data_IF_913065895807
#
_entry.id   IF_913065895807
#
_cell.length_a   1.000
_cell.length_b   1.000
_cell.length_c   1.000
_cell.angle_alpha   90.00
_cell.angle_beta   90.00
_cell.angle_gamma   90.00
#
_symmetry.space_group_name_H-M   'P 1'
#
loop_
_entity.id
_entity.type
_entity.pdbx_description
1 polymer ?
#
# COMPACT_ATOMS: atom_id res chain seq x y z
N UNK A 1 23.87 -28.03 27.37
CA UNK A 1 23.86 -27.21 28.18
C UNK A 1 22.78 -26.46 27.86
N UNK A 2 21.62 -26.14 27.77
CA UNK A 2 21.14 -25.38 26.83
C UNK A 2 21.28 -24.15 27.57
N UNK A 3 21.57 -23.19 26.71
CA UNK A 3 21.82 -21.63 26.88
C UNK A 3 21.09 -20.74 26.13
N UNK A 4 19.99 -20.34 26.94
CA UNK A 4 18.79 -19.60 27.04
C UNK A 4 18.93 -18.51 25.84
N UNK A 5 18.95 -18.69 25.10
CA UNK A 5 18.97 -17.16 23.92
C UNK A 5 18.14 -16.14 25.05
N UNK A 6 18.29 -15.34 25.67
CA UNK A 6 17.85 -14.21 26.55
C UNK A 6 16.80 -13.56 25.64
N UNK A 7 15.53 -13.36 25.77
CA UNK A 7 14.57 -12.53 24.64
C UNK A 7 14.14 -11.60 26.05
N UNK A 8 14.65 -10.14 25.97
CA UNK A 8 14.46 -8.97 26.07
C UNK A 8 13.27 -8.37 25.75
N UNK A 9 11.86 -8.30 25.88
CA UNK A 9 11.17 -7.00 25.02
C UNK A 9 10.82 -5.81 26.50
N UNK A 10 11.82 -4.98 25.54
CA UNK A 10 11.21 -3.62 26.50
C UNK A 10 9.99 -2.72 25.80
N UNK A 11 8.51 -2.67 26.04
CA UNK A 11 7.47 -1.43 25.31
C UNK A 11 7.58 -0.56 26.11
N UNK A 12 7.83 0.21 25.08
CA UNK A 12 6.87 1.74 25.30
C UNK A 12 5.58 1.24 24.94
N UNK A 13 4.58 2.50 25.31
CA UNK A 13 3.52 2.38 24.62
C UNK A 13 3.23 2.75 23.27
N UNK A 14 3.69 1.90 22.21
CA UNK A 14 3.88 2.27 21.03
C UNK A 14 2.40 2.84 20.21
N UNK A 15 2.65 4.30 19.76
CA UNK A 15 1.66 4.19 18.67
C UNK A 15 1.86 4.43 17.28
N UNK A 16 1.45 3.33 16.52
CA UNK A 16 2.35 2.67 15.28
C UNK A 16 1.86 3.82 14.31
N UNK A 17 2.42 4.73 14.08
CA UNK A 17 2.33 5.80 13.09
C UNK A 17 3.38 5.09 11.91
N UNK A 18 2.93 5.23 10.64
CA UNK A 18 3.51 5.28 9.45
C UNK A 18 4.79 5.84 9.45
N UNK A 19 6.21 5.63 9.39
CA UNK A 19 7.48 6.63 9.33
C UNK A 19 8.58 6.32 8.34
N UNK A 20 8.77 7.48 7.73
CA UNK A 20 9.68 7.11 6.84
C UNK A 20 10.98 6.39 6.95
N UNK A 21 10.90 6.30 5.56
CA UNK A 21 11.83 5.12 5.21
C UNK A 21 13.27 5.79 5.85
N UNK A 22 13.15 7.41 5.27
CA UNK A 22 14.66 7.82 5.57
C UNK A 22 15.29 7.53 6.98
N UNK A 23 14.66 7.58 7.93
CA UNK A 23 14.91 7.83 9.49
C UNK A 23 15.02 6.44 10.00
N UNK A 24 14.65 5.01 9.27
CA UNK A 24 15.28 3.84 9.50
C UNK A 24 16.37 4.01 9.37
N UNK A 25 17.06 4.00 7.84
CA UNK A 25 17.89 4.57 6.92
C UNK A 25 19.53 4.74 8.05
N UNK A 26 19.04 6.00 8.88
CA UNK A 26 19.96 6.61 9.26
C UNK A 26 20.43 5.59 10.74
N UNK A 27 19.53 5.53 11.37
CA UNK A 27 19.28 4.56 12.89
C UNK A 27 19.98 3.71 12.69
N UNK A 28 19.74 2.41 11.67
CA UNK A 28 20.32 1.21 11.46
C UNK A 28 21.70 1.43 11.13
N UNK A 29 22.22 2.54 10.45
CA UNK A 29 23.49 2.62 9.85
C UNK A 29 24.38 3.29 11.22
N UNK A 30 23.88 4.03 12.27
CA UNK A 30 24.94 4.77 13.39
C UNK A 30 24.32 3.66 14.48
N UNK A 31 23.60 2.63 14.04
CA UNK A 31 23.68 1.13 15.17
C UNK A 31 24.39 0.22 14.54
N UNK A 32 24.82 0.20 13.81
CA UNK A 32 25.48 -0.63 13.01
C UNK A 32 26.81 -0.75 13.37
N UNK A 33 27.17 0.82 13.02
CA UNK A 33 28.47 1.06 13.49
C UNK A 33 29.11 1.31 15.08
N UNK A 34 27.76 1.86 15.75
CA UNK A 34 28.66 1.57 16.78
C UNK A 34 28.23 0.22 17.52
N UNK A 35 27.72 -0.61 17.05
CA UNK A 35 27.95 -1.95 17.51
C UNK A 35 28.98 -2.98 17.19
N UNK A 36 29.29 -2.76 15.58
CA UNK A 36 30.88 -3.15 15.41
C UNK A 36 31.79 -2.36 15.72
N UNK A 37 32.29 -1.35 16.04
CA UNK A 37 33.15 -0.52 17.02
C UNK A 37 33.30 -0.84 18.44
N UNK A 38 32.15 -1.68 18.44
CA UNK A 38 32.23 -2.00 20.33
C UNK A 38 31.57 -0.46 21.32
N UNK A 39 31.18 0.23 20.04
CA UNK A 39 30.91 1.24 20.79
C UNK A 39 28.89 1.63 21.54
N UNK A 40 28.99 0.44 22.43
CA UNK A 40 27.51 0.32 22.95
C UNK A 40 26.93 1.32 23.18
N UNK A 41 27.90 2.34 24.21
CA UNK A 41 27.06 3.61 24.76
C UNK A 41 26.90 4.71 23.66
N UNK A 42 27.48 4.59 22.49
CA UNK A 42 26.63 5.60 21.57
C UNK A 42 25.89 5.05 20.96
N UNK A 43 25.22 3.59 21.08
CA UNK A 43 24.05 2.83 20.19
C UNK A 43 23.06 2.83 21.40
N UNK A 44 23.24 2.78 22.97
CA UNK A 44 22.47 3.66 23.97
C UNK A 44 21.95 4.95 23.47
N UNK A 45 23.04 5.79 23.47
CA UNK A 45 22.67 7.25 22.97
C UNK A 45 21.63 7.22 21.88
N UNK A 46 21.47 6.50 20.75
CA UNK A 46 20.38 6.45 19.96
C UNK A 46 18.96 6.33 20.47
N UNK A 47 18.66 5.65 22.16
CA UNK A 47 17.30 5.35 22.31
C UNK A 47 16.92 6.72 22.80
N UNK A 48 15.27 6.44 22.93
CA UNK A 48 14.24 7.51 23.20
C UNK A 48 14.52 7.93 25.29
N UNK A 49 14.13 9.40 25.05
CA UNK A 49 14.14 9.13 26.92
C UNK A 49 13.09 7.82 27.55
N UNK A 50 11.64 8.06 26.68
CA UNK A 50 10.75 7.34 27.32
C UNK A 50 11.39 5.50 27.23
N UNK A 51 12.11 5.01 26.30
CA UNK A 51 12.96 3.90 26.48
C UNK A 51 13.77 3.66 27.21
N UNK A 52 14.84 4.76 27.84
CA UNK A 52 15.38 4.99 28.80
C UNK A 52 14.46 4.63 30.34
N UNK A 53 13.84 5.11 30.18
CA UNK A 53 13.34 4.61 31.28
C UNK A 53 12.79 3.30 31.79
N UNK A 54 13.19 2.40 30.80
CA UNK A 54 12.86 1.33 30.99
C UNK A 54 13.54 0.35 31.25
N UNK A 55 15.08 0.75 30.40
CA UNK A 55 16.12 0.02 30.51
C UNK A 55 17.54 1.09 30.85
N UNK A 56 18.73 0.68 31.52
CA UNK A 56 19.39 1.60 32.01
C UNK A 56 20.67 0.92 30.89
N UNK A 57 21.89 1.97 30.88
CA UNK A 57 22.83 1.71 29.85
C UNK A 57 23.30 1.02 30.13
N UNK A 58 24.16 0.02 31.65
CA UNK A 58 23.84 -0.95 32.07
C UNK A 58 24.00 -2.17 30.92
N UNK A 59 23.06 -2.49 31.32
CA UNK A 59 21.87 -3.64 30.57
C UNK A 59 21.61 -3.33 29.26
N UNK A 60 21.54 -2.79 29.01
CA UNK A 60 21.29 -2.33 27.28
C UNK A 60 22.48 -2.56 26.61
N UNK A 61 23.82 -2.05 27.46
CA UNK A 61 25.10 -2.36 26.54
C UNK A 61 26.35 -3.63 26.64
N UNK A 62 25.44 -4.31 27.93
CA UNK A 62 25.29 -6.15 28.14
C UNK A 62 24.54 -6.83 27.59
N UNK A 63 23.41 -6.63 27.14
CA UNK A 63 22.83 -7.12 25.90
C UNK A 63 23.29 -7.16 24.49
N UNK A 64 24.10 -5.75 24.41
CA UNK A 64 24.89 -5.97 23.19
C UNK A 64 26.34 -6.90 22.67
N UNK A 65 26.88 -6.36 23.91
CA UNK A 65 28.04 -7.25 24.00
C UNK A 65 27.87 -8.94 24.08
N UNK A 66 26.54 -9.70 24.78
CA UNK A 66 26.13 -11.03 24.66
C UNK A 66 25.90 -11.09 22.93
N UNK A 67 25.61 -9.83 22.54
CA UNK A 67 25.08 -10.22 21.02
C UNK A 67 26.37 -10.20 20.11
N UNK A 68 27.15 -9.23 20.31
CA UNK A 68 28.43 -9.70 19.38
C UNK A 68 29.56 -10.81 19.53
N UNK A 69 29.45 -12.25 20.66
CA UNK A 69 29.33 -13.39 20.23
C UNK A 69 29.31 -13.76 18.78
N UNK A 70 28.22 -13.54 18.18
CA UNK A 70 28.04 -13.60 16.92
C UNK A 70 28.85 -12.49 15.39
N UNK A 71 29.70 -12.08 16.09
CA UNK A 71 30.60 -11.31 15.82
C UNK A 71 30.02 -10.02 14.85
N UNK A 72 30.73 -9.02 14.00
CA UNK A 72 30.10 -7.98 13.88
C UNK A 72 28.84 -8.41 12.33
N UNK A 73 28.13 -7.17 12.38
CA UNK A 73 26.70 -7.17 11.49
C UNK A 73 27.33 -6.58 10.26
N UNK A 74 27.17 -7.54 9.10
CA UNK A 74 27.91 -7.54 8.09
C UNK A 74 27.07 -6.97 6.62
N UNK A 75 25.46 -7.30 6.98
CA UNK A 75 24.05 -7.26 6.32
C UNK A 75 23.54 -6.58 7.48
N UNK A 76 22.25 -6.00 7.06
CA UNK A 76 20.80 -5.66 7.30
C UNK A 76 20.07 -5.55 6.14
N UNK A 77 18.84 -6.12 6.46
CA UNK A 77 17.71 -6.51 5.05
C UNK A 77 16.78 -6.38 6.05
N UNK A 78 15.92 -5.28 4.91
CA UNK A 78 14.32 -4.90 5.58
C UNK A 78 13.87 -6.14 5.38
N UNK A 79 13.14 -6.98 6.24
CA UNK A 79 12.18 -8.10 5.97
C UNK A 79 10.25 -8.19 6.07
N UNK A 80 10.30 -6.77 6.95
CA UNK A 80 8.89 -6.47 6.99
C UNK A 80 8.51 -5.46 8.07
N UNK A 81 7.03 -5.73 8.81
CA UNK A 81 6.50 -4.79 9.80
C UNK A 81 5.76 -5.85 10.48
N UNK A 82 6.41 -6.33 12.07
CA UNK A 82 5.77 -6.86 13.35
C UNK A 82 5.48 -6.18 14.59
N UNK A 83 4.14 -6.19 14.83
CA UNK A 83 3.54 -5.72 15.80
C UNK A 83 4.07 -4.23 16.16
N UNK A 84 4.15 -2.97 15.36
CA UNK A 84 4.90 -1.58 15.26
C UNK A 84 5.84 -1.68 14.96
N UNK A 85 7.11 -2.91 15.06
CA UNK A 85 8.20 -2.64 14.51
C UNK A 85 8.65 -3.04 13.22
N UNK A 86 9.41 -1.87 12.97
CA UNK A 86 10.16 -2.85 11.37
C UNK A 86 11.35 -3.47 11.87
N UNK A 87 11.14 -4.77 10.75
CA UNK A 87 12.18 -5.97 10.73
C UNK A 87 12.92 -5.98 10.22
N UNK A 88 14.31 -6.33 10.49
CA UNK A 88 15.48 -6.62 9.33
C UNK A 88 16.02 -8.11 9.64
N UNK A 89 16.76 -8.31 8.82
CA UNK A 89 17.18 -9.84 9.07
C UNK A 89 18.55 -9.34 8.97
N UNK A 90 19.23 -9.44 10.15
CA UNK A 90 20.51 -8.83 10.36
C UNK A 90 21.33 -10.31 10.56
N UNK A 91 22.28 -10.00 9.14
CA UNK A 91 23.07 -10.98 8.91
C UNK A 91 24.63 -10.45 10.05
N UNK A 92 25.17 -11.39 11.01
CA UNK A 92 26.42 -11.11 11.34
C UNK A 92 27.35 -12.37 11.12
N UNK A 93 28.70 -11.90 11.06
CA UNK A 93 29.79 -13.22 10.71
C UNK A 93 29.40 -14.66 11.32
N UNK A 94 28.43 -15.02 12.65
CA UNK A 94 28.53 -16.28 13.06
C UNK A 94 27.13 -16.75 13.08
N UNK A 95 26.41 -15.78 12.59
CA UNK A 95 24.80 -16.04 12.75
C UNK A 95 23.85 -15.14 12.12
N UNK A 96 22.46 -15.13 12.19
CA UNK A 96 21.64 -14.12 12.00
C UNK A 96 20.60 -14.61 12.72
N UNK A 97 20.00 -12.87 13.11
CA UNK A 97 18.88 -12.94 13.50
C UNK A 97 17.86 -11.86 12.97
N UNK A 98 16.71 -11.91 13.42
CA UNK A 98 15.60 -10.90 12.94
C UNK A 98 15.97 -9.37 13.98
N UNK A 99 16.41 -8.45 13.63
CA UNK A 99 16.23 -6.99 14.64
C UNK A 99 14.93 -6.23 14.06
N UNK A 100 14.67 -6.36 15.23
CA UNK A 100 13.04 -5.54 15.69
C UNK A 100 13.26 -4.14 16.20
N UNK A 101 13.41 -3.11 15.23
CA UNK A 101 13.35 -1.97 15.77
C UNK A 101 12.15 -1.08 15.48
N UNK A 102 11.29 -0.02 16.45
CA UNK A 102 10.62 0.69 16.41
C UNK A 102 11.11 2.22 16.30
N UNK A 103 11.31 3.49 16.09
CA UNK A 103 11.45 4.52 15.65
C UNK A 103 10.86 5.73 16.56
N UNK A 104 11.00 7.00 17.13
CA UNK A 104 10.24 7.98 16.81
C UNK A 104 10.15 9.05 15.89
N UNK A 105 9.58 9.95 15.43
CA UNK A 105 9.79 10.91 14.90
C UNK A 105 10.93 11.95 14.38
N UNK A 106 11.71 11.88 15.70
CA UNK A 106 12.79 12.26 16.24
C UNK A 106 14.27 11.51 15.97
N UNK A 107 14.33 10.43 15.61
CA UNK A 107 14.98 9.94 15.03
C UNK A 107 15.56 8.69 16.14
N UNK A 108 14.72 8.77 17.24
CA UNK A 108 15.21 7.87 18.35
C UNK A 108 14.86 6.08 18.35
N UNK A 109 15.16 5.65 18.84
CA UNK A 109 14.56 4.38 18.81
C UNK A 109 13.95 4.29 20.54
N UNK A 110 12.74 3.99 20.21
CA UNK A 110 11.58 3.87 21.39
C UNK A 110 11.32 2.16 21.43
N UNK A 111 11.65 1.30 20.75
CA UNK A 111 11.66 -0.37 20.92
C UNK A 111 13.18 -0.62 20.08
N UNK A 112 13.81 -1.80 21.05
CA UNK A 112 14.63 -2.74 20.24
C UNK A 112 14.62 -4.28 20.54
N UNK A 113 15.31 -4.86 19.73
CA UNK A 113 15.31 -6.39 19.96
C UNK A 113 15.87 -7.30 19.17
N UNK A 114 16.59 -7.88 19.15
CA UNK A 114 16.74 -9.01 18.42
C UNK A 114 15.95 -10.62 18.81
N UNK A 115 16.09 -11.44 17.87
CA UNK A 115 15.20 -12.90 17.68
C UNK A 115 15.78 -13.59 17.21
N UNK A 116 15.50 -15.22 16.86
CA UNK A 116 16.34 -16.14 15.83
C UNK A 116 15.60 -16.45 14.88
N UNK A 117 16.18 -15.55 13.55
CA UNK A 117 15.57 -15.51 12.79
C UNK A 117 15.33 -16.64 11.74
N UNK A 118 13.88 -16.74 11.57
CA UNK A 118 13.38 -17.31 10.85
C UNK A 118 13.15 -17.41 9.09
N UNK A 119 13.82 -17.90 8.60
CA UNK A 119 13.68 -18.28 7.34
C UNK A 119 12.27 -18.93 6.98
N UNK A 120 11.46 -18.44 6.18
CA UNK A 120 10.09 -19.07 5.80
C UNK A 120 10.68 -19.41 4.73
N UNK A 121 10.07 -20.89 5.00
CA UNK A 121 10.17 -21.96 4.31
C UNK A 121 9.08 -22.01 2.87
N UNK A 122 10.18 -22.01 1.90
CA UNK A 122 9.64 -21.39 0.20
C UNK A 122 8.55 -22.99 0.04
N UNK A 123 7.91 -22.58 -0.84
CA UNK A 123 7.48 -23.75 -1.39
C UNK A 123 7.99 -25.04 -2.15
N UNK A 124 8.30 -25.79 -1.93
CA UNK A 124 9.03 -27.27 -2.29
C UNK A 124 8.13 -27.69 -3.56
N UNK A 125 7.02 -27.55 -3.43
CA UNK A 125 6.09 -28.10 -4.86
C UNK A 125 5.52 -26.95 -5.53
N UNK A 126 5.61 -27.62 -7.16
CA UNK A 126 5.20 -26.74 -8.47
C UNK A 126 3.99 -26.34 -8.40
N UNK A 127 3.93 -24.98 -8.46
CA UNK A 127 2.53 -24.31 -8.15
C UNK A 127 2.05 -23.56 -9.66
N UNK A 128 0.74 -24.52 -9.75
CA UNK A 128 -0.08 -24.71 -10.71
C UNK A 128 -0.24 -23.54 -11.74
N UNK A 129 0.29 -23.66 -12.81
CA UNK A 129 -0.02 -22.76 -13.56
C UNK A 129 -0.21 -22.93 -15.39
N UNK A 130 -0.74 -21.87 -16.19
CA UNK A 130 -1.08 -21.85 -17.08
C UNK A 130 0.01 -21.48 -18.58
N UNK A 131 0.82 -21.10 -18.00
CA UNK A 131 1.94 -20.40 -18.88
C UNK A 131 2.93 -21.55 -19.31
N UNK A 132 2.87 -21.33 -20.70
CA UNK A 132 3.31 -22.49 -21.52
C UNK A 132 4.84 -22.28 -21.95
N UNK A 133 5.45 -20.93 -21.29
CA UNK A 133 6.94 -20.75 -21.47
C UNK A 133 7.65 -20.63 -22.69
N UNK A 134 7.32 -20.70 -23.54
CA UNK A 134 7.53 -20.75 -24.76
C UNK A 134 8.17 -19.39 -25.69
N UNK A 135 7.67 -18.40 -25.19
CA UNK A 135 8.56 -17.06 -25.83
C UNK A 135 9.43 -16.77 -24.44
N UNK A 136 10.09 -15.57 -24.66
CA UNK A 136 10.84 -14.84 -23.82
C UNK A 136 10.38 -14.26 -22.78
N UNK A 137 9.20 -13.58 -23.28
CA UNK A 137 8.02 -12.89 -22.33
C UNK A 137 7.52 -13.83 -21.98
N UNK A 138 6.97 -14.99 -21.73
CA UNK A 138 6.51 -16.16 -21.04
C UNK A 138 7.88 -16.24 -19.83
N UNK A 139 8.60 -16.76 -20.33
CA UNK A 139 9.79 -16.95 -19.43
C UNK A 139 10.31 -16.20 -18.26
N UNK A 140 9.90 -14.44 -18.51
CA UNK A 140 10.26 -13.68 -17.83
C UNK A 140 9.13 -13.35 -17.06
N UNK A 141 8.14 -13.89 -17.56
CA UNK A 141 6.66 -13.59 -16.36
C UNK A 141 6.77 -14.80 -15.41
N UNK A 142 7.26 -15.79 -16.03
CA UNK A 142 7.62 -16.77 -15.09
C UNK A 142 8.32 -16.74 -13.84
N UNK A 143 9.68 -16.63 -14.29
CA UNK A 143 9.93 -16.09 -13.52
C UNK A 143 10.05 -15.08 -12.31
N UNK A 144 9.43 -14.03 -12.96
CA UNK A 144 8.64 -12.89 -12.12
C UNK A 144 8.05 -13.65 -11.01
N UNK A 145 7.17 -14.23 -11.76
CA UNK A 145 6.08 -14.64 -10.14
C UNK A 145 6.08 -15.45 -10.21
N UNK A 146 6.69 -16.52 -10.38
CA UNK A 146 7.67 -18.14 -9.37
C UNK A 146 8.75 -17.21 -8.43
N UNK A 147 9.11 -16.18 -8.35
CA UNK A 147 9.60 -15.59 -7.48
C UNK A 147 8.54 -15.26 -6.73
N UNK A 148 7.54 -14.06 -6.45
CA UNK A 148 6.26 -14.25 -5.83
C UNK A 148 5.50 -15.85 -5.33
N UNK A 149 5.40 -16.95 -5.77
CA UNK A 149 5.00 -17.53 -5.23
C UNK A 149 5.33 -18.99 -4.88
N UNK A 150 6.83 -17.99 -4.83
CA UNK A 150 8.08 -19.10 -4.00
C UNK A 150 7.14 -19.08 -2.41
N UNK A 151 6.47 -17.75 -2.29
CA UNK A 151 5.95 -17.89 -0.57
C UNK A 151 5.22 -18.85 -0.66
N UNK A 152 4.59 -19.80 0.42
CA UNK A 152 3.77 -20.34 0.91
C UNK A 152 2.35 -19.81 1.08
N UNK A 153 2.33 -18.60 1.53
CA UNK A 153 1.28 -17.38 1.99
C UNK A 153 0.83 -17.21 0.91
N UNK A 154 1.14 -16.98 -0.40
CA UNK A 154 0.60 -16.31 -2.00
C UNK A 154 -0.05 -17.81 -2.59
N UNK A 155 -1.24 -17.55 -2.02
CA UNK A 155 -2.66 -18.27 -2.20
C UNK A 155 -2.54 -18.23 -4.09
N UNK A 156 -3.21 -17.44 -4.71
CA UNK A 156 -3.15 -17.38 -6.65
C UNK A 156 -2.77 -15.91 -7.20
N UNK A 157 -1.86 -15.85 -8.33
CA UNK A 157 -2.03 -14.69 -8.53
C UNK A 157 -2.31 -14.52 -10.02
N UNK A 158 -2.43 -13.46 -11.01
CA UNK A 158 -3.13 -13.83 -11.80
C UNK A 158 -2.53 -12.18 -12.79
N UNK A 159 -2.11 -12.53 -14.24
CA UNK A 159 -1.11 -11.14 -14.24
C UNK A 159 -1.71 -11.27 -16.07
N UNK A 160 -1.51 -9.91 -15.81
CA UNK A 160 -1.74 -9.46 -17.76
C UNK A 160 -0.82 -8.54 -18.26
N UNK A 161 -0.54 -8.33 -18.93
CA UNK A 161 0.16 -7.57 -19.84
C UNK A 161 0.27 -6.97 -21.45
N UNK A 162 -0.37 -5.99 -21.61
CA UNK A 162 -0.22 -5.28 -22.54
C UNK A 162 1.26 -4.49 -23.17
N UNK A 163 0.95 -4.92 -24.90
CA UNK A 163 2.09 -4.42 -25.55
C UNK A 163 1.73 -3.92 -27.11
N UNK A 164 1.71 -3.00 -26.97
CA UNK A 164 1.04 -2.20 -27.94
C UNK A 164 -0.82 -3.02 -28.25
N UNK A 165 -1.14 -3.17 -29.17
CA UNK A 165 -2.33 -3.66 -29.33
C UNK A 165 -2.47 -5.13 -28.73
N UNK A 166 -1.87 -5.95 -28.43
CA UNK A 166 -1.57 -7.29 -28.05
C UNK A 166 -1.95 -7.49 -26.56
N UNK A 167 -2.50 -8.54 -25.88
CA UNK A 167 -2.73 -8.93 -24.50
C UNK A 167 -2.24 -9.98 -23.97
N UNK A 168 -1.75 -10.22 -23.15
CA UNK A 168 -0.90 -11.76 -22.62
C UNK A 168 -1.31 -12.23 -20.91
N UNK A 169 -1.79 -12.74 -21.12
CA UNK A 169 -2.94 -13.23 -19.27
C UNK A 169 -2.01 -14.73 -19.51
N UNK A 170 -1.87 -14.68 -17.73
CA UNK A 170 -0.94 -15.56 -16.75
C UNK A 170 -1.79 -15.78 -16.11
N UNK A 171 -1.74 -17.17 -15.29
CA UNK A 171 -2.30 -17.76 -14.06
C UNK A 171 -1.86 -18.78 -13.71
N UNK A 172 -1.78 -17.99 -12.39
CA UNK A 172 -1.30 -19.06 -10.97
C UNK A 172 -1.51 -19.03 -10.07
N UNK A 173 -1.55 -20.24 -8.86
CA UNK A 173 -1.79 -20.81 -8.01
C UNK A 173 -3.56 -21.54 -7.74
N UNK A 174 -3.94 -20.29 -7.03
CA UNK A 174 -5.14 -21.05 -6.63
C UNK A 174 -5.91 -19.78 -6.51
N UNK A 175 -7.49 -20.00 -6.45
CA UNK A 175 -8.66 -19.28 -6.07
C UNK A 175 -8.60 -19.17 -4.62
N UNK A 176 -8.26 -20.49 -3.95
CA UNK A 176 -8.77 -20.69 -2.79
C UNK A 176 -7.93 -21.89 -2.58
N UNK A 177 -7.30 -21.87 -1.05
CA UNK A 177 -6.21 -22.66 -1.32
C UNK A 177 -6.59 -24.61 -0.84
N UNK A 178 -6.11 -25.44 -1.19
CA UNK A 178 -6.39 -26.61 -1.85
C UNK A 178 -7.64 -27.01 -2.50
N UNK A 179 -8.40 -26.19 -3.22
CA UNK A 179 -9.12 -26.42 -4.19
C UNK A 179 -8.79 -26.57 -5.54
N UNK A 180 -7.52 -26.78 -5.35
CA UNK A 180 -7.11 -27.13 -6.81
C UNK A 180 -7.68 -26.20 -7.90
N UNK A 181 -8.25 -24.80 -8.29
CA UNK A 181 -9.30 -24.30 -8.95
C UNK A 181 -7.97 -23.21 -9.41
N UNK A 182 -7.63 -23.35 -10.38
CA UNK A 182 -6.29 -22.02 -11.22
C UNK A 182 -7.55 -20.58 -10.84
N UNK A 183 -7.12 -19.43 -11.02
CA UNK A 183 -7.66 -18.50 -11.26
C UNK A 183 -7.71 -18.04 -12.19
N UNK A 184 -8.65 -17.08 -13.04
CA UNK A 184 -8.85 -16.91 -14.52
C UNK A 184 -9.51 -15.53 -14.80
N UNK A 185 -9.35 -14.76 -15.78
CA UNK A 185 -9.56 -13.67 -16.26
C UNK A 185 -10.60 -13.09 -15.60
N UNK A 186 -11.84 -13.84 -15.14
CA UNK A 186 -13.21 -13.70 -14.53
C UNK A 186 -13.36 -13.67 -13.00
N UNK A 187 -12.66 -14.71 -12.38
CA UNK A 187 -11.78 -14.34 -10.85
C UNK A 187 -11.95 -12.81 -10.28
N UNK A 188 -12.76 -12.83 -9.75
CA UNK A 188 -13.05 -11.48 -8.93
C UNK A 188 -11.51 -11.37 -7.40
N UNK A 189 -11.08 -9.83 -7.61
CA UNK A 189 -9.95 -9.73 -6.63
C UNK A 189 -10.62 -8.42 -5.90
N UNK A 190 -9.91 -8.01 -4.73
CA UNK A 190 -9.87 -7.11 -4.14
C UNK A 190 -8.75 -6.17 -4.49
N UNK A 191 -9.11 -4.82 -5.26
CA UNK A 191 -7.42 -3.85 -6.40
C UNK A 191 -7.38 -3.24 -4.91
N UNK A 192 -7.78 -3.07 -4.21
CA UNK A 192 -7.71 -2.22 -2.71
C UNK A 192 -7.11 -0.88 -3.31
N UNK A 193 -5.87 -0.31 -2.97
CA UNK A 193 -6.10 1.32 -3.51
C UNK A 193 -5.73 1.68 -4.41
N UNK A 194 -5.42 0.62 -5.67
CA UNK A 194 -5.96 1.07 -6.80
C UNK A 194 -7.37 1.94 -7.30
N UNK A 195 -8.35 1.46 -6.09
CA UNK A 195 -9.64 2.21 -6.33
C UNK A 195 -9.44 3.76 -5.92
N UNK A 196 -8.09 4.59 -5.81
CA UNK A 196 -8.11 5.68 -5.75
C UNK A 196 -8.01 5.81 -7.15
N UNK A 197 -7.33 5.57 -8.13
CA UNK A 197 -7.35 5.86 -9.11
C UNK A 197 -8.39 6.20 -10.08
N UNK A 198 -9.74 5.43 -10.03
CA UNK A 198 -11.27 5.67 -10.10
C UNK A 198 -11.60 7.04 -9.43
N UNK A 199 -11.48 6.63 -8.30
CA UNK A 199 -11.69 8.33 -7.66
C UNK A 199 -11.36 9.85 -8.19
N UNK A 200 -9.56 9.57 -8.91
CA UNK A 200 -8.97 10.49 -9.52
C UNK A 200 -9.78 10.73 -10.56
N UNK A 201 -10.04 9.71 -11.41
CA UNK A 201 -10.81 9.72 -12.77
C UNK A 201 -12.29 10.67 -12.69
N UNK A 202 -13.19 10.45 -11.45
CA UNK A 202 -14.49 10.67 -11.00
C UNK A 202 -14.20 12.19 -10.79
N UNK A 203 -13.24 12.24 -10.59
CA UNK A 203 -12.63 13.80 -9.67
C UNK A 203 -12.39 14.87 -11.17
N UNK A 204 -11.60 14.22 -12.07
CA UNK A 204 -11.24 15.05 -13.18
C UNK A 204 -12.91 15.40 -14.18
N UNK A 205 -13.44 13.95 -14.05
CA UNK A 205 -14.87 14.55 -15.10
C UNK A 205 -15.80 14.94 -14.21
N UNK A 206 -15.68 15.17 -12.96
CA UNK A 206 -16.19 16.77 -12.02
C UNK A 206 -15.59 18.27 -12.26
N UNK A 207 -14.78 18.10 -12.52
CA UNK A 207 -13.60 19.34 -13.17
C UNK A 207 -14.52 20.06 -14.12
N UNK A 208 -14.33 18.78 -15.17
CA UNK A 208 -14.77 18.55 -16.85
C UNK A 208 -16.05 19.22 -16.70
N UNK A 209 -17.18 18.72 -16.34
CA UNK A 209 -18.71 19.07 -15.88
C UNK A 209 -19.14 20.62 -15.61
N UNK A 210 -18.03 21.08 -14.34
CA UNK A 210 -18.05 22.41 -14.27
C UNK A 210 -18.40 22.31 -12.74
N UNK A 211 -18.61 21.14 -12.21
CA UNK A 211 -19.30 21.06 -10.70
C UNK A 211 -18.15 21.07 -9.96
N UNK A 212 -17.14 21.24 -10.06
CA UNK A 212 -15.87 21.85 -8.63
C UNK A 212 -14.11 22.02 -9.37
N UNK A 213 -14.05 22.70 -8.64
CA UNK A 213 -12.26 23.56 -9.25
C UNK A 213 -11.25 22.67 -8.43
N UNK A 214 -10.37 22.10 -9.03
CA UNK A 214 -8.89 21.48 -8.58
C UNK A 214 -8.31 22.36 -6.96
N UNK A 215 -8.12 23.41 -7.48
CA UNK A 215 -8.14 25.02 -6.68
C UNK A 215 -9.56 25.48 -5.61
N UNK A 216 -10.27 24.64 -5.08
CA UNK A 216 -11.77 24.80 -4.44
C UNK A 216 -11.48 24.48 -2.77
N UNK A 217 -11.21 25.31 -1.84
CA UNK A 217 -11.33 24.97 -0.45
C UNK A 217 -12.10 24.23 -0.39
N UNK A 218 -11.89 22.79 0.15
CA UNK A 218 -12.82 21.42 0.49
C UNK A 218 -13.97 22.25 1.30
N UNK A 219 -14.24 23.32 2.16
CA UNK A 219 -14.78 23.85 3.40
C UNK A 219 -16.15 23.63 2.46
N UNK A 220 -15.99 24.91 1.57
CA UNK A 220 -17.43 24.64 0.75
C UNK A 220 -18.24 23.69 0.60
N UNK A 221 -17.98 22.58 0.71
CA UNK A 221 -18.22 21.40 0.42
C UNK A 221 -19.04 20.43 1.13
N UNK A 222 -18.63 21.16 2.98
CA UNK A 222 -18.27 20.17 4.02
C UNK A 222 -19.66 21.05 4.61
N UNK A 223 -20.01 20.11 5.76
CA UNK A 223 -20.61 20.82 6.94
C UNK A 223 -20.26 21.61 7.31
N UNK A 224 -20.98 22.76 8.09
CA UNK A 224 -20.16 24.12 8.81
C UNK A 224 -19.43 23.64 10.18
N UNK A 225 -19.51 22.58 10.57
CA UNK A 225 -18.66 21.77 11.59
C UNK A 225 -17.45 22.11 11.40
N UNK A 226 -17.13 21.77 10.11
CA UNK A 226 -15.46 21.33 9.03
C UNK A 226 -14.73 22.49 8.92
N UNK A 227 -15.59 23.73 9.56
CA UNK A 227 -15.01 24.72 9.18
C UNK A 227 -13.58 25.08 9.95
N UNK A 228 -13.06 24.50 10.65
CA UNK A 228 -11.26 24.10 10.74
C UNK A 228 -10.41 23.82 9.84
N UNK A 229 -10.65 23.42 9.10
CA UNK A 229 -9.72 22.39 8.29
C UNK A 229 -8.56 23.46 7.14
N UNK A 230 -7.90 23.99 8.37
CA UNK A 230 -6.51 25.12 7.50
C UNK A 230 -5.62 24.71 8.27
N UNK A 231 -4.22 24.89 8.06
CA UNK A 231 -3.04 25.50 9.32
C UNK A 231 -2.53 26.44 8.35
N UNK A 232 -1.68 27.49 9.15
CA UNK A 232 -1.32 28.76 8.85
C UNK A 232 -2.03 29.20 7.63
N UNK A 233 -3.22 29.47 8.41
CA UNK A 233 -4.14 30.42 7.20
C UNK A 233 -4.37 29.83 5.99
N UNK A 234 -3.91 28.95 5.86
CA UNK A 234 -4.03 28.15 3.95
C UNK A 234 -5.46 26.85 4.27
N UNK A 235 -6.25 26.78 3.49
CA UNK A 235 -7.22 25.78 3.49
C UNK A 235 -6.66 24.54 2.85
N UNK A 236 -7.15 23.72 2.85
CA UNK A 236 -6.92 22.11 2.01
C UNK A 236 -8.06 22.33 0.73
N UNK A 237 -7.19 22.59 -0.52
CA UNK A 237 -7.55 22.87 -1.66
C UNK A 237 -8.01 21.55 -2.24
N UNK A 238 -9.21 20.93 -3.18
CA UNK A 238 -9.78 20.00 -3.41
C UNK A 238 -8.79 18.65 -4.33
N UNK A 239 -7.38 18.94 -5.20
CA UNK A 239 -6.76 18.42 -5.62
C UNK A 239 -5.62 17.84 -3.91
N UNK A 240 -5.55 18.66 -3.28
CA UNK A 240 -4.85 18.04 -2.13
C UNK A 240 -5.45 16.66 -1.59
N UNK A 241 -6.91 16.52 -1.41
CA UNK A 241 -7.24 14.87 -1.35
C UNK A 241 -6.45 14.15 -2.43
N UNK A 242 -6.19 14.45 -3.64
CA UNK A 242 -6.10 13.72 -4.74
C UNK A 242 -4.67 13.39 -5.00
N UNK A 243 -3.64 14.55 -4.38
CA UNK A 243 -2.30 14.39 -5.08
C UNK A 243 -1.54 14.04 -3.22
N UNK A 244 -2.32 13.55 -2.16
CA UNK A 244 -2.03 13.56 -0.92
C UNK A 244 -1.33 14.68 -0.52
N UNK A 245 -1.45 15.83 -0.45
CA UNK A 245 -0.61 17.24 0.14
C UNK A 245 -1.73 17.44 0.80
N UNK A 246 -2.79 17.58 1.90
CA UNK A 246 -3.34 18.11 2.53
C UNK A 246 -3.11 18.18 3.61
N UNK A 247 -2.48 17.59 4.48
CA UNK A 247 -2.13 17.42 5.71
C UNK A 247 -2.93 16.45 6.69
N UNK A 248 -3.85 16.02 5.64
CA UNK A 248 -5.00 15.06 6.65
C UNK A 248 -3.91 13.91 6.59
N UNK A 249 -4.27 13.51 7.87
CA UNK A 249 -3.34 11.70 8.61
C UNK A 249 -4.25 10.66 8.22
N UNK A 250 -3.49 9.82 7.59
CA UNK A 250 -3.32 8.68 6.91
C UNK A 250 -4.76 8.00 6.89
N UNK A 251 -5.15 7.57 8.06
CA UNK A 251 -6.36 7.25 8.71
C UNK A 251 -7.09 8.25 10.04
N UNK A 252 -8.62 8.01 10.20
CA UNK A 252 -9.26 8.71 11.52
C UNK A 252 -8.36 8.19 12.77
N UNK A 253 -7.49 8.95 13.77
CA UNK A 253 -7.65 8.73 14.91
C UNK A 253 -8.47 7.96 16.36
N UNK A 254 -10.62 8.33 15.51
CA UNK A 254 -11.30 7.33 16.34
C UNK A 254 -11.50 5.94 15.59
N UNK A 255 -11.25 5.66 14.14
CA UNK A 255 -11.10 4.39 13.49
C UNK A 255 -11.28 3.69 14.71
N UNK A 256 -10.30 2.91 15.50
CA UNK A 256 -10.16 2.11 16.53
C UNK A 256 -11.52 1.53 17.36
N UNK A 257 -11.77 2.92 17.70
CA UNK A 257 -13.19 3.39 19.12
C UNK A 257 -14.51 3.83 18.65
N UNK A 258 -14.43 2.92 17.55
CA UNK A 258 -15.72 3.51 16.47
C UNK A 258 -16.95 2.22 16.94
N UNK A 259 -18.10 2.20 17.41
CA UNK A 259 -18.38 1.71 17.72
C UNK A 259 -18.85 0.59 16.89
N UNK A 260 -18.85 -1.17 17.45
CA UNK A 260 -18.82 -2.51 15.82
C UNK A 260 -17.27 -2.53 15.50
N UNK A 261 -16.44 -1.73 15.54
CA UNK A 261 -15.04 -2.01 15.33
C UNK A 261 -14.33 -3.51 15.04
N UNK A 262 -14.00 -3.95 14.27
CA UNK A 262 -13.59 -5.36 14.01
C UNK A 262 -12.01 -5.21 13.19
N UNK A 263 -10.90 -5.51 13.91
CA UNK A 263 -9.81 -5.19 13.54
C UNK A 263 -10.03 -5.88 12.00
N UNK A 264 -10.38 -7.11 11.88
CA UNK A 264 -10.24 -7.99 10.25
C UNK A 264 -11.02 -7.02 9.55
N UNK A 265 -11.80 -6.56 9.76
CA UNK A 265 -12.71 -4.88 8.85
C UNK A 265 -12.89 -3.54 9.40
N UNK A 266 -12.23 -3.13 9.19
CA UNK A 266 -11.69 -1.87 10.50
C UNK A 266 -12.84 -1.26 9.94
N UNK A 267 -12.81 -1.06 8.44
CA UNK A 267 -13.98 0.30 7.99
C UNK A 267 -15.68 0.11 8.00
N UNK A 268 -15.69 -0.94 8.20
CA UNK A 268 -17.07 -1.44 7.81
C UNK A 268 -18.16 -0.25 8.72
N UNK A 269 -17.98 -0.22 9.83
CA UNK A 269 -18.88 1.15 10.43
C UNK A 269 -18.25 2.50 10.56
N UNK A 270 -17.16 2.46 10.12
CA UNK A 270 -17.20 4.03 10.01
C UNK A 270 -17.47 5.09 8.68
N UNK A 271 -19.13 5.75 9.09
CA UNK A 271 -19.86 6.10 8.26
C UNK A 271 -19.40 8.29 7.91
N UNK A 272 -20.11 8.46 7.05
CA UNK A 272 -19.91 9.84 6.31
C UNK A 272 -20.01 11.17 7.80
N UNK A 273 -20.87 10.50 8.67
CA UNK A 273 -21.03 11.42 9.81
C UNK A 273 -19.82 11.02 10.58
N UNK A 274 -19.50 10.29 10.94
CA UNK A 274 -17.97 9.98 11.48
C UNK A 274 -16.62 10.35 11.35
N UNK A 275 -16.80 10.95 9.75
CA UNK A 275 -15.87 11.29 9.14
C UNK A 275 -16.27 12.93 8.70
N UNK A 276 -17.22 13.26 9.32
CA UNK A 276 -17.56 14.82 9.65
C UNK A 276 -17.44 15.41 11.23
N UNK A 277 -17.22 14.39 12.06
CA UNK A 277 -17.03 14.59 13.53
C UNK A 277 -15.69 14.38 13.26
N UNK A 278 -14.81 13.48 12.98
CA UNK A 278 -13.54 13.98 12.77
C UNK A 278 -12.92 15.01 12.38
N UNK A 279 -13.28 15.43 10.97
CA UNK A 279 -13.08 16.32 10.18
C UNK A 279 -13.15 17.97 11.10
N UNK A 280 -14.18 17.94 11.97
CA UNK A 280 -14.47 18.82 13.18
C UNK A 280 -13.31 19.23 14.37
N UNK A 281 -11.95 18.14 14.32
CA UNK A 281 -11.41 18.14 15.58
C UNK A 281 -9.89 17.55 14.90
N UNK A 282 -10.04 17.32 13.75
CA UNK A 282 -8.41 16.88 13.48
C UNK A 282 -7.52 17.84 13.41
N UNK A 283 -6.53 17.71 14.00
CA UNK A 283 -5.22 18.71 13.18
C UNK A 283 -4.17 17.98 12.13
N UNK A 284 -4.12 19.24 11.52
CA UNK A 284 -3.36 18.76 10.27
C UNK A 284 -1.90 18.59 10.34
N UNK A 285 -1.29 17.46 9.77
CA UNK A 285 0.30 17.06 9.91
C UNK A 285 1.21 17.75 9.66
N UNK A 286 0.56 18.92 8.51
CA UNK A 286 1.16 19.36 7.86
C UNK A 286 0.82 20.54 6.67
N UNK A 287 1.15 22.16 6.52
CA UNK A 287 0.13 23.00 5.87
C UNK A 287 0.10 22.42 4.75
N UNK A 288 -1.13 22.43 4.38
CA UNK A 288 -2.00 21.68 3.10
C UNK A 288 -0.93 22.38 1.80
N UNK A 289 -0.50 21.61 1.05
CA UNK A 289 0.18 21.49 -0.31
C UNK A 289 1.55 21.47 0.04
N UNK A 290 2.41 21.57 0.81
CA UNK A 290 3.58 21.56 1.37
C UNK A 290 4.57 20.34 1.54
N UNK A 291 4.00 18.74 2.02
CA UNK A 291 4.53 17.56 1.73
C UNK A 291 3.06 16.85 1.43
N UNK A 292 4.02 15.83 0.38
CA UNK A 292 3.12 14.69 0.54
C UNK A 292 3.23 13.45 1.45
N UNK A 293 1.88 13.31 1.76
CA UNK A 293 1.86 12.32 2.94
C UNK A 293 0.30 11.09 2.43
N UNK A 294 0.82 10.10 2.22
CA UNK A 294 0.01 8.99 1.31
C UNK A 294 -1.45 9.26 2.85
N UNK A 295 -2.78 9.30 2.22
CA UNK A 295 -4.00 9.84 2.98
C UNK A 295 -5.35 8.86 2.32
N UNK A 296 -5.42 8.00 2.87
CA UNK A 296 -7.06 7.39 2.58
C UNK A 296 -8.32 7.88 3.55
N UNK A 297 -8.06 9.26 4.43
CA UNK A 297 -8.74 10.20 5.01
C UNK A 297 -9.04 11.20 3.69
N UNK A 298 -8.00 11.39 3.40
CA UNK A 298 -7.72 12.19 2.41
C UNK A 298 -9.25 11.68 1.01
N UNK A 299 -8.42 10.64 0.60
CA UNK A 299 -9.47 9.94 -0.48
C UNK A 299 -10.96 10.04 0.09
N UNK A 300 -11.10 9.08 1.22
CA UNK A 300 -12.52 9.08 1.56
C UNK A 300 -13.44 10.33 1.48
N UNK A 301 -12.62 11.67 1.96
CA UNK A 301 -13.25 12.86 2.24
C UNK A 301 -13.22 13.50 0.48
N UNK A 302 -12.50 12.87 -0.19
CA UNK A 302 -13.00 13.22 -2.03
C UNK A 302 -13.97 12.50 -1.95
N UNK A 303 -14.19 11.06 -2.44
CA UNK A 303 -15.11 10.86 -2.38
C UNK A 303 -16.62 11.14 -2.09
N UNK A 304 -16.88 11.41 -0.56
CA UNK A 304 -18.07 12.42 0.13
C UNK A 304 -18.13 13.61 -0.53
N UNK A 305 -16.96 14.58 -0.81
CA UNK A 305 -17.49 15.41 -1.81
C UNK A 305 -18.02 15.36 -2.80
N UNK A 306 -17.30 14.08 -3.70
CA UNK A 306 -18.02 13.70 -4.83
C UNK A 306 -19.43 13.56 -5.38
N UNK A 307 -19.81 12.61 -4.11
CA UNK A 307 -20.92 12.14 -4.03
C UNK A 307 -21.87 13.56 -3.49
N UNK A 308 -21.54 14.54 -3.26
CA UNK A 308 -22.40 16.05 -2.65
C UNK A 308 -22.52 16.86 -3.60
N UNK A 309 -21.31 17.28 -4.63
CA UNK A 309 -21.58 17.99 -5.77
C UNK A 309 -22.43 17.41 -6.95
N UNK A 310 -22.24 15.72 -7.21
CA UNK A 310 -23.62 15.40 -8.08
C UNK A 310 -25.05 14.86 -7.33
N UNK A 311 -24.69 14.72 -6.21
CA UNK A 311 -26.49 14.20 -4.99
C UNK A 311 -26.40 12.22 -5.96
N UNK A 312 -25.20 12.19 -6.20
CA UNK A 312 -25.50 10.36 -6.43
C UNK A 312 -24.72 9.96 -5.12
N UNK A 313 -24.64 8.45 -5.25
CA UNK A 313 -23.79 7.48 -4.41
C UNK A 313 -22.31 6.87 -5.37
N UNK A 314 -21.73 6.93 -4.64
CA UNK A 314 -19.86 6.52 -5.38
C UNK A 314 -20.06 5.41 -6.40
N UNK A 315 -21.00 4.54 -6.15
CA UNK A 315 -21.20 2.92 -7.04
C UNK A 315 -21.54 4.07 -8.21
N UNK A 316 -22.79 4.99 -7.86
CA UNK A 316 -23.35 5.44 -9.33
C UNK A 316 -22.53 6.50 -10.23
N UNK A 317 -22.00 7.10 -9.56
CA UNK A 317 -20.62 7.89 -9.96
C UNK A 317 -19.40 6.78 -11.09
N UNK A 318 -19.31 5.99 -10.38
CA UNK A 318 -18.04 4.81 -10.87
C UNK A 318 -18.94 4.01 -11.47
N UNK A 319 -20.06 3.57 -11.97
CA UNK A 319 -21.13 3.42 -12.85
C UNK A 319 -21.20 4.07 -14.11
N UNK A 320 -21.44 5.14 -13.69
CA UNK A 320 -21.76 6.39 -14.90
C UNK A 320 -20.51 6.72 -15.77
N UNK A 321 -19.33 6.81 -14.96
CA UNK A 321 -18.33 7.76 -15.89
C UNK A 321 -16.99 6.82 -15.96
N UNK A 322 -16.80 5.53 -15.14
CA UNK A 322 -15.87 4.76 -15.65
C UNK A 322 -16.43 3.21 -16.35
N UNK A 323 -17.13 2.54 -15.49
CA UNK A 323 -17.29 1.11 -15.20
C UNK A 323 -18.67 0.95 -17.08
N UNK A 324 -19.50 1.76 -17.00
CA UNK A 324 -20.10 1.44 -18.38
C UNK A 324 -19.49 1.91 -19.57
N UNK A 325 -18.87 3.23 -19.59
CA UNK A 325 -18.25 3.74 -20.52
C UNK A 325 -17.08 2.43 -21.17
N UNK A 326 -16.48 2.05 -20.01
CA UNK A 326 -15.40 1.32 -20.37
C UNK A 326 -15.45 -0.22 -20.61
N UNK A 327 -16.88 -0.73 -20.06
CA UNK A 327 -17.45 -1.81 -20.49
C UNK A 327 -17.01 -2.89 -19.13
N UNK A 328 -16.60 -2.32 -17.96
CA UNK A 328 -16.13 -3.20 -16.73
C UNK A 328 -17.66 -3.73 -16.19
N UNK A 329 -17.79 -4.85 -16.85
CA UNK A 329 -19.37 -5.46 -16.25
C UNK A 329 -18.82 -6.32 -15.24
N UNK A 330 -17.78 -6.32 -14.54
CA UNK A 330 -17.69 -7.32 -13.55
C UNK A 330 -16.73 -6.43 -12.56
N UNK A 331 -16.79 -4.85 -12.60
CA UNK A 331 -16.18 -3.83 -11.13
C UNK A 331 -16.93 -3.66 -10.29
N UNK A 332 -17.20 -3.72 -9.30
CA UNK A 332 -17.97 -3.51 -7.92
C UNK A 332 -17.43 -2.80 -7.08
N UNK A 333 -18.22 -1.89 -6.20
CA UNK A 333 -18.05 -1.65 -4.98
C UNK A 333 -19.02 -3.19 -3.68
N UNK A 334 -19.96 -3.27 -4.27
CA UNK A 334 -20.85 -4.38 -3.60
C UNK A 334 -21.18 -6.10 -5.07
N UNK A 335 -20.57 -6.75 -4.51
CA UNK A 335 -20.34 -8.08 -5.76
C UNK A 335 -21.82 -8.44 -5.70
N UNK A 336 -22.35 -9.29 -6.26
CA UNK A 336 -23.83 -8.94 -6.26
C UNK A 336 -23.24 -10.50 -6.34
N UNK A 337 -24.54 -11.18 -5.41
CA UNK A 337 -24.83 -12.62 -4.96
C UNK A 337 -24.56 -13.23 -6.08
N UNK A 338 -24.94 -12.84 -7.16
CA UNK A 338 -24.65 -14.43 -8.11
C UNK A 338 -23.35 -14.06 -8.72
N UNK A 339 -22.32 -13.83 -8.27
CA UNK A 339 -20.96 -13.18 -8.53
C UNK A 339 -19.80 -13.69 -7.44
N UNK A 340 -20.58 -14.10 -6.18
CA UNK A 340 -19.87 -14.26 -5.14
C UNK A 340 -18.64 -15.69 -5.22
N UNK A 341 -19.36 -17.04 -6.60
CA UNK A 341 -18.60 -18.36 -6.50
C UNK A 341 -17.59 -17.68 -7.37
N UNK A 342 -17.15 -16.50 -8.29
CA UNK A 342 -16.29 -15.63 -9.27
C UNK A 342 -14.91 -15.10 -7.84
N UNK A 343 -15.54 -15.18 -6.90
CA UNK A 343 -14.41 -14.26 -5.38
C UNK A 343 -13.59 -14.84 -5.16
N UNK A 344 -12.50 -14.62 -5.27
CA UNK A 344 -11.14 -15.63 -4.59
C UNK A 344 -11.39 -15.42 -3.27
N UNK A 345 -11.07 -16.41 -2.55
CA UNK A 345 -10.83 -16.29 -0.85
C UNK A 345 -9.11 -15.42 -0.74
N UNK A 346 -9.38 -14.37 0.51
CA UNK A 346 -8.46 -13.65 0.35
C UNK A 346 -7.34 -14.23 1.25
N UNK A 347 -5.70 -14.27 1.37
CA UNK A 347 -5.48 -14.87 2.39
C UNK A 347 -4.44 -13.55 3.08
N UNK A 348 -3.86 -13.42 4.65
CA UNK A 348 -3.27 -12.82 5.22
C UNK A 348 -2.20 -14.01 6.45
N UNK A 349 -0.95 -13.78 5.86
CA UNK A 349 0.24 -14.75 6.34
C UNK A 349 -0.50 -16.37 6.04
N UNK A 350 -1.17 -16.15 4.77
CA UNK A 350 -1.55 -17.67 4.67
C UNK A 350 -2.72 -18.18 5.60
N UNK A 351 -3.25 -17.25 6.49
CA UNK A 351 -4.48 -17.89 6.82
C UNK A 351 -5.88 -16.82 5.92
N UNK A 352 -6.71 -17.72 6.11
CA UNK A 352 -8.02 -16.99 5.88
C UNK A 352 -8.07 -15.44 6.14
N UNK A 353 -8.28 -13.97 5.30
CA UNK A 353 -8.74 -12.96 5.96
C UNK A 353 -10.28 -12.92 4.74
N UNK A 354 -10.58 -12.22 6.15
CA UNK A 354 -12.22 -11.31 5.67
C UNK A 354 -11.96 -10.30 4.81
N UNK A 355 -12.89 -10.39 3.88
CA UNK A 355 -13.12 -9.06 2.88
C UNK A 355 -13.32 -8.06 3.72
N UNK A 356 -12.88 -6.74 3.54
CA UNK A 356 -13.13 -5.71 3.89
C UNK A 356 -14.69 -4.81 3.20
N UNK A 357 -15.07 -4.26 4.37
CA UNK A 357 -16.41 -3.65 3.93
C UNK A 357 -15.83 -2.06 4.53
N UNK A 358 -15.62 -0.66 2.79
CA UNK A 358 -14.42 0.00 3.41
C UNK A 358 -15.72 1.33 3.56
N UNK A 359 -16.92 0.77 3.45
CA UNK A 359 -18.09 1.81 4.00
C UNK A 359 -18.07 3.52 3.11
N UNK A 360 -18.30 4.25 3.56
CA UNK A 360 -18.07 5.50 3.16
C UNK A 360 -16.46 6.27 2.89
N UNK A 361 -15.26 4.79 3.06
CA UNK A 361 -14.35 4.77 2.55
C UNK A 361 -14.15 3.93 1.26
N UNK A 362 -14.71 3.73 0.64
CA UNK A 362 -14.91 3.10 0.00
C UNK A 362 -14.09 3.43 -1.50
N UNK A 363 -13.98 4.70 -1.36
CA UNK A 363 -13.34 5.32 -2.64
C UNK A 363 -12.06 5.34 -2.67
N UNK A 364 -11.96 5.21 -1.43
CA UNK A 364 -10.14 4.75 -0.97
C UNK A 364 -9.67 3.81 -1.03
N UNK A 365 -10.19 2.28 -1.35
CA UNK A 365 -9.90 0.96 -1.33
C UNK A 365 -11.15 0.17 -1.48
N UNK A 366 -12.32 0.34 -1.83
CA UNK A 366 -13.34 -0.67 -1.59
C UNK A 366 -13.77 -1.05 -3.15
N UNK A 367 -13.18 -1.11 -4.27
CA UNK A 367 -13.41 -1.84 -5.51
C UNK A 367 -12.97 -3.27 -5.51
N UNK A 368 -13.16 -4.24 -5.85
CA UNK A 368 -13.12 -5.19 -6.62
C UNK A 368 -13.33 -5.76 -8.38
N UNK A 369 -12.57 -6.44 -8.68
CA UNK A 369 -12.52 -5.91 -10.30
C UNK A 369 -12.18 -7.40 -10.63
N UNK A 370 -11.90 -7.67 -11.84
CA UNK A 370 -10.99 -9.08 -12.84
C UNK A 370 -10.12 -8.33 -13.41
N UNK A 371 -9.62 -9.43 -13.79
CA UNK A 371 -7.91 -9.25 -14.82
C UNK A 371 -8.86 -8.97 -15.89
N UNK A 372 -9.86 -8.87 -16.55
CA UNK A 372 -10.43 -8.90 -18.21
C UNK A 372 -10.88 -7.16 -17.63
N UNK A 373 -11.39 -6.88 -16.93
CA UNK A 373 -11.71 -5.79 -16.36
C UNK A 373 -10.83 -4.57 -16.20
N UNK A 374 -9.61 -5.16 -15.59
CA UNK A 374 -8.62 -4.49 -15.24
C UNK A 374 -7.72 -4.51 -16.93
N UNK A 375 -7.58 -4.91 -17.51
CA UNK A 375 -7.23 -4.41 -19.06
C UNK A 375 -8.05 -3.40 -19.82
N UNK A 376 -9.14 -3.77 -19.45
CA UNK A 376 -9.45 -2.69 -20.25
C UNK A 376 -9.85 -1.03 -19.72
N UNK A 377 -9.46 -1.05 -18.20
CA UNK A 377 -9.11 -0.16 -17.48
C UNK A 377 -7.81 0.02 -18.25
N UNK A 378 -6.91 -0.41 -18.26
CA UNK A 378 -5.29 -0.33 -18.22
C UNK A 378 -5.03 0.25 -19.54
N UNK A 379 -5.94 -0.53 -20.87
CA UNK A 379 -6.35 0.06 -22.00
C UNK A 379 -6.53 1.41 -22.46
N UNK A 380 -7.19 1.95 -21.23
CA UNK A 380 -8.14 3.36 -21.29
C UNK A 380 -7.30 3.95 -21.15
N UNK A 381 -6.37 4.25 -19.72
CA UNK A 381 -5.59 4.72 -19.43
C UNK A 381 -4.04 4.80 -19.91
N UNK A 382 -3.60 3.84 -20.90
CA UNK A 382 -2.76 4.23 -22.00
C UNK A 382 -2.87 4.72 -23.23
N UNK A 383 -3.91 4.39 -23.64
CA UNK A 383 -4.62 5.40 -24.79
C UNK A 383 -5.51 6.58 -24.35
N UNK A 384 -5.53 7.27 -23.27
CA UNK A 384 -6.71 8.30 -22.24
C UNK A 384 -8.15 8.06 -23.19
N UNK A 385 -8.55 7.32 -23.46
CA UNK A 385 -10.11 6.68 -24.11
C UNK A 385 -10.93 8.24 -23.71
N UNK A 386 -10.69 8.71 -22.50
CA UNK A 386 -11.78 9.60 -22.12
C UNK A 386 -10.78 10.88 -22.25
N UNK A 387 -11.26 12.34 -21.69
CA UNK A 387 -11.09 13.12 -21.67
C UNK A 387 -10.47 13.83 -19.87
N UNK A 388 -11.70 12.35 -18.97
CA UNK A 388 -11.41 12.65 -17.27
C UNK A 388 -10.21 12.12 -16.77
N UNK A 389 -9.60 10.83 -18.13
CA UNK A 389 -8.20 10.14 -18.18
C UNK A 389 -6.95 11.08 -18.11
N UNK A 390 -7.25 11.20 -19.14
CA UNK A 390 -6.11 12.68 -19.75
C UNK A 390 -5.78 13.53 -18.49
N UNK A 391 -7.11 14.58 -18.13
CA UNK A 391 -6.76 14.90 -17.32
C UNK A 391 -6.68 14.24 -15.60
N UNK A 392 -6.46 13.22 -15.54
CA UNK A 392 -6.49 12.78 -14.24
C UNK A 392 -4.65 12.72 -14.30
N UNK A 393 -3.64 12.41 -15.50
CA UNK A 393 -2.54 12.35 -15.36
C UNK A 393 -1.37 13.53 -15.75
N UNK A 394 -2.89 14.87 -15.65
CA UNK A 394 -1.60 15.68 -15.29
C UNK A 394 -1.13 16.05 -13.72
N UNK A 395 -0.12 16.39 -13.88
CA UNK A 395 0.43 16.99 -12.91
C UNK A 395 0.02 17.69 -11.87
N UNK A 396 0.11 17.67 -10.51
CA UNK A 396 -0.72 18.26 -9.78
C UNK A 396 0.33 18.40 -8.32
N UNK A 397 1.29 17.50 -8.19
CA UNK A 397 2.40 17.97 -7.32
C UNK A 397 3.85 17.10 -7.68
N UNK A 398 4.79 17.80 -7.36
CA UNK A 398 5.96 17.73 -7.41
C UNK A 398 6.71 17.52 -6.24
N UNK A 399 7.61 16.46 -6.22
CA UNK A 399 8.60 16.40 -5.07
C UNK A 399 10.02 15.62 -5.31
N UNK A 400 11.17 16.10 -5.84
CA UNK A 400 12.42 15.39 -6.18
C UNK A 400 11.71 14.84 -7.63
N UNK A 401 12.19 13.91 -7.83
CA UNK A 401 11.65 12.90 -9.21
C UNK A 401 10.23 12.32 -8.91
N UNK A 402 9.15 12.61 -7.51
CA UNK A 402 7.96 12.31 -7.60
C UNK A 402 6.97 13.07 -8.32
N UNK A 403 6.57 12.60 -9.24
CA UNK A 403 5.08 13.36 -9.74
C UNK A 403 3.90 12.76 -9.40
N UNK A 404 3.04 13.54 -8.90
CA UNK A 404 1.89 13.00 -8.60
C UNK A 404 0.02 13.81 -9.59
N UNK A 405 0.12 12.68 -10.18
CA UNK A 405 -1.16 13.09 -10.80
C UNK A 405 -2.86 13.10 -9.81
N UNK A 406 -3.76 12.78 -10.34
CA UNK A 406 -5.25 12.47 -9.37
C UNK A 406 -5.28 10.98 -9.21
N UNK A 407 -4.55 10.90 -7.78
CA UNK A 407 -4.31 9.80 -7.43
C UNK A 407 -3.46 8.74 -8.03
N UNK A 408 -2.50 9.35 -8.91
CA UNK A 408 -1.79 8.35 -9.75
C UNK A 408 -0.46 8.76 -9.30
N UNK A 409 0.48 7.84 -9.42
CA UNK A 409 1.90 8.29 -9.16
C UNK A 409 3.21 7.95 -10.24
N UNK A 410 3.65 9.44 -11.01
CA UNK A 410 4.23 9.18 -12.21
C UNK A 410 5.94 9.73 -12.24
N UNK A 411 6.27 8.70 -11.42
CA UNK A 411 7.62 8.90 -11.39
C UNK A 411 8.67 8.94 -12.68
N UNK A 412 9.55 9.78 -12.67
CA UNK A 412 10.63 9.72 -13.83
C UNK A 412 11.65 8.02 -13.73
N UNK A 413 11.45 6.76 -14.70
CA UNK A 413 12.32 5.95 -14.82
C UNK A 413 13.75 5.88 -14.95
N UNK A 414 14.44 5.20 -14.46
CA UNK A 414 16.42 5.35 -14.65
C UNK A 414 16.09 5.96 -16.31
N UNK A 415 15.36 5.42 -17.54
CA UNK A 415 15.59 5.66 -19.07
C UNK A 415 14.81 6.60 -19.16
N UNK A 416 14.36 7.71 -18.14
CA UNK A 416 13.75 8.82 -18.61
C UNK A 416 11.83 9.10 -18.90
N UNK A 417 11.90 7.21 -19.11
CA UNK A 417 10.04 7.81 -19.32
C UNK A 417 9.23 8.00 -18.04
N UNK A 418 7.73 8.29 -18.24
CA UNK A 418 7.13 8.55 -17.01
C UNK A 418 6.76 7.23 -16.91
N UNK A 419 6.53 6.82 -15.77
CA UNK A 419 6.07 5.62 -15.43
C UNK A 419 4.64 5.49 -14.37
N UNK A 420 3.41 5.44 -14.95
CA UNK A 420 2.08 5.83 -14.32
C UNK A 420 1.44 4.63 -13.80
N UNK A 421 1.86 4.32 -12.76
CA UNK A 421 2.00 3.60 -11.44
C UNK A 421 1.06 3.89 -10.09
N UNK A 422 0.09 2.72 -9.45
CA UNK A 422 -0.14 2.90 -8.23
C UNK A 422 -0.18 1.10 -7.87
N UNK A 423 -0.35 1.12 -6.44
CA UNK A 423 -0.66 -0.58 -5.71
C UNK A 423 -1.83 -0.62 -5.15
N UNK A 424 -2.19 -1.52 -5.06
CA UNK A 424 -3.31 -1.62 -4.08
C UNK A 424 -3.03 -3.28 -2.97
N UNK A 425 -3.66 -3.12 -1.49
CA UNK A 425 -3.59 -3.50 -0.67
C UNK A 425 -5.11 -3.76 0.41
N UNK A 426 -5.73 -4.77 0.62
CA UNK A 426 -6.30 -4.76 1.92
C UNK A 426 -6.14 -5.97 2.74
N UNK A 427 -7.45 -6.29 3.53
CA UNK A 427 -6.89 -7.48 4.42
C UNK A 427 -6.38 -9.19 3.79
N UNK A 428 -6.87 -9.35 2.64
CA UNK A 428 -6.22 -10.63 2.42
C UNK A 428 -6.10 -10.54 0.69
N UNK A 429 -5.97 -9.46 0.30
CA UNK A 429 -5.09 -9.09 -1.56
C UNK A 429 -4.55 -8.21 -1.67
N UNK A 430 -3.81 -8.06 -2.12
CA UNK A 430 -2.81 -7.15 -2.88
C UNK A 430 -2.66 -6.93 -4.53
N UNK A 431 -2.47 -5.72 -4.78
CA UNK A 431 -2.61 -5.55 -6.77
C UNK A 431 -1.53 -4.62 -6.99
N UNK A 432 -1.26 -4.87 -8.28
CA UNK A 432 -0.27 -3.47 -8.75
C UNK A 432 -0.90 -3.59 -10.53
N UNK A 433 -0.92 -2.17 -10.80
CA UNK A 433 -1.21 -1.73 -12.20
C UNK A 433 -0.24 -0.38 -12.50
N UNK A 434 0.91 -0.97 -13.64
CA UNK A 434 1.72 0.64 -13.70
C UNK A 434 1.58 0.39 -15.79
N UNK A 435 2.10 1.55 -16.07
CA UNK A 435 2.15 1.31 -17.57
C UNK A 435 3.81 2.72 -17.89
N UNK A 436 4.05 2.76 -19.16
CA UNK A 436 4.50 3.16 -20.09
C UNK A 436 4.22 3.83 -21.02
N UNK A 437 3.44 4.97 -20.76
CA UNK A 437 2.31 5.91 -21.68
C UNK A 437 2.84 5.92 -23.54
N UNK A 438 3.93 6.42 -23.45
CA UNK A 438 5.13 6.60 -24.79
C UNK A 438 5.19 5.02 -25.49
N UNK A 439 5.47 3.95 -24.74
CA UNK A 439 5.62 2.90 -25.36
C UNK A 439 4.62 1.71 -25.45
N UNK A 440 3.64 2.46 -24.74
CA UNK A 440 1.88 1.61 -24.81
C UNK A 440 2.56 0.38 -24.52
N UNK A 441 3.40 -0.10 -23.61
CA UNK A 441 3.29 -1.35 -22.44
C UNK A 441 2.32 -1.38 -21.27
N UNK A 442 1.80 -1.79 -20.71
CA UNK A 442 1.45 -1.92 -19.20
C UNK A 442 1.34 -2.91 -18.80
N UNK A 443 1.11 -3.46 -17.26
CA UNK A 443 0.69 -4.61 -16.47
C UNK A 443 0.08 -4.36 -15.37
N UNK A 444 -0.77 -5.41 -15.41
CA UNK A 444 -1.90 -5.90 -14.40
C UNK A 444 -1.40 -6.73 -13.44
N UNK A 445 -1.33 -6.69 -12.00
CA UNK A 445 -1.31 -7.92 -11.60
C UNK A 445 -2.21 -8.15 -10.03
N UNK A 446 -2.81 -9.13 -9.73
CA UNK A 446 -3.69 -9.42 -9.00
C UNK A 446 -3.46 -10.40 -8.24
N UNK A 447 -3.69 -10.36 -6.77
CA UNK A 447 -2.81 -11.68 -6.13
C UNK A 447 -4.29 -11.80 -4.81
N UNK A 448 -4.57 -12.96 -4.51
CA UNK A 448 -5.46 -13.23 -3.06
C UNK A 448 -4.55 -13.34 -2.03
N UNK A 449 -3.73 -12.85 -2.09
CA UNK A 449 -2.78 -12.39 -0.60
C UNK A 449 -2.20 -11.09 -0.43
N UNK A 450 -2.49 -11.16 1.27
CA UNK A 450 -1.91 -9.68 1.78
C UNK A 450 -0.27 -10.54 1.63
N UNK A 451 0.77 -9.88 1.37
CA UNK A 451 2.38 -9.73 1.20
C UNK A 451 2.87 -8.53 0.85
N UNK A 452 3.97 -9.07 1.84
CA UNK A 452 5.00 -7.70 1.79
C UNK A 452 5.80 -8.25 0.43
N UNK A 453 5.96 -9.33 0.16
CA UNK A 453 6.69 -9.69 -1.85
C UNK A 453 6.03 -9.50 -2.31
N UNK A 454 4.74 -8.63 -2.49
CA UNK A 454 3.50 -8.41 -3.39
C UNK A 454 3.69 -8.04 -4.58
N UNK A 455 2.53 -7.76 -5.16
CA UNK A 455 2.33 -7.53 -6.77
C UNK A 455 3.46 -7.15 -7.36
N UNK A 456 4.01 -5.58 -6.90
CA UNK A 456 4.91 -4.67 -7.36
C UNK A 456 6.04 -5.09 -8.07
N UNK A 457 6.87 -5.98 -7.23
CA UNK A 457 8.14 -6.12 -8.10
C UNK A 457 7.78 -7.29 -9.10
N UNK A 458 6.84 -7.86 -9.24
CA UNK A 458 6.11 -8.74 -10.55
C UNK A 458 5.92 -7.66 -11.70
N UNK A 459 5.54 -6.31 -11.44
CA UNK A 459 4.89 -5.38 -12.54
C UNK A 459 6.22 -4.73 -12.78
N UNK A 460 6.87 -4.02 -12.01
CA UNK A 460 8.46 -3.67 -12.06
C UNK A 460 9.32 -4.28 -13.05
N UNK A 461 9.03 -5.90 -12.55
CA UNK A 461 10.12 -6.82 -13.44
C UNK A 461 9.97 -7.02 -15.21
N UNK A 462 8.45 -6.99 -15.26
CA UNK A 462 8.00 -7.37 -16.74
C UNK A 462 8.00 -6.04 -17.45
N UNK A 463 7.75 -4.53 -16.29
CA UNK A 463 7.55 -3.03 -17.59
C UNK A 463 8.92 -3.11 -18.08
N UNK A 464 10.19 -3.59 -17.12
CA UNK A 464 11.87 -3.11 -16.96
C UNK A 464 12.05 -4.04 -18.43
N UNK A 465 11.77 -5.03 -18.47
CA UNK A 465 12.11 -5.82 -19.00
C UNK A 465 11.04 -5.55 -20.93
N UNK A 466 9.96 -5.05 -20.83
CA UNK A 466 9.60 -4.29 -21.73
C UNK A 466 10.52 -3.19 -22.63
N UNK A 467 11.29 -2.71 -21.54
CA UNK A 467 11.57 -1.27 -22.31
C UNK A 467 12.86 -1.19 -22.40
#
# INVERSE_FOLDING_TARGET
MKTYICFFLFFATLTAKAQDKSIYEHVISDLTKGFNSADYTSVYNLLSPEFKTNINQKDFTAFLARTAALGNITLTKYTGDSDGFKVYKTTFEKGILSMLIACNEKSQIDGFAFRPFKAKALRSVPVANDNKKGTELDQEVDKAVSGLMSDPDIAGTVVAVIKGAEVYYYHYGETDKQSAKLPDNKTIFEIGSISKTFTGIILAQAVLDGKIKLDDDIRKYLPAKCSGLQLEGKPILVKQLSNHTSGLPRLPDDLRSTPGYNEKDPYKHYSKEMYYDYLARVKLASVPGKIQEYSNTGVAVLGIILEKVYGQTYTQLLKKYITAPLKMSNTYIEIPEKQLTNFATGYNNGAEAPHWNLASSSPAGGIRSTLNDMVAYLTANIREVLPAIALSHRETFKEANEITGLNWFMPTTKNGDTLVWHNGGTGGFTSYIGYLKDKKIGVVVLTNSASENGPDKVGSAILKFLQ
#
